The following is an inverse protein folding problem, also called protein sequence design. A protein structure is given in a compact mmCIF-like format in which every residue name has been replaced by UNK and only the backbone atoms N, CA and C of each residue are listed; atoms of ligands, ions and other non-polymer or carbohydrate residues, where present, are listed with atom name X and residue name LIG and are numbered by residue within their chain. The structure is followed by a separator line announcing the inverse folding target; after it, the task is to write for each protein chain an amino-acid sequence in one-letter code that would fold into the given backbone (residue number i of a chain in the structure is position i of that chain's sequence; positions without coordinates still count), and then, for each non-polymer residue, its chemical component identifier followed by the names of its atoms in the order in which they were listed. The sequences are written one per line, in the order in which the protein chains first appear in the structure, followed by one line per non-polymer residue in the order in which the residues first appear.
data_IF_880544319677
#
_entry.id   IF_880544319677
#
_cell.length_a   1.000
_cell.length_b   1.000
_cell.length_c   1.000
_cell.angle_alpha   90.00
_cell.angle_beta   90.00
_cell.angle_gamma   90.00
#
_symmetry.space_group_name_H-M   'P 1'
#
loop_
_entity.id
_entity.type
_entity.pdbx_description
1 polymer ?
#
# COMPACT_ATOMS: atom_id res chain seq x y z
N UNK A 1 -13.94 -19.79 -56.85
CA UNK A 1 -13.13 -18.59 -56.50
C UNK A 1 -14.11 -17.75 -55.58
N UNK A 2 -15.33 -17.74 -55.77
CA UNK A 2 -15.96 -16.62 -54.73
C UNK A 2 -15.92 -17.31 -53.09
N UNK A 3 -16.11 -18.43 -53.15
CA UNK A 3 -16.36 -18.58 -51.67
C UNK A 3 -15.09 -18.59 -51.27
N UNK A 4 -13.99 -18.87 -51.37
CA UNK A 4 -12.71 -18.45 -50.86
C UNK A 4 -12.11 -17.18 -50.33
N UNK A 5 -12.70 -16.13 -51.24
CA UNK A 5 -12.60 -15.24 -50.75
C UNK A 5 -13.28 -14.64 -49.39
N UNK A 6 -15.00 -15.32 -49.71
CA UNK A 6 -15.87 -15.04 -48.40
C UNK A 6 -15.29 -15.80 -47.00
N UNK A 7 -14.62 -16.52 -47.09
CA UNK A 7 -14.17 -17.28 -46.08
C UNK A 7 -12.73 -16.58 -45.73
N UNK A 8 -12.16 -16.35 -46.49
CA UNK A 8 -11.04 -15.62 -46.33
C UNK A 8 -11.43 -14.06 -45.54
N UNK A 9 -12.55 -13.64 -45.97
CA UNK A 9 -13.23 -12.05 -45.08
C UNK A 9 -14.07 -12.78 -43.91
N UNK A 10 -14.20 -13.78 -43.63
CA UNK A 10 -15.03 -14.04 -42.76
C UNK A 10 -13.98 -14.27 -41.50
N UNK A 11 -12.44 -15.14 -41.89
CA UNK A 11 -11.64 -15.56 -41.04
C UNK A 11 -11.10 -14.09 -40.58
N UNK A 12 -10.21 -13.14 -41.39
CA UNK A 12 -10.06 -11.88 -40.69
C UNK A 12 -10.86 -11.44 -39.73
N UNK A 13 -12.28 -11.02 -40.05
CA UNK A 13 -13.26 -10.55 -39.30
C UNK A 13 -13.08 -10.77 -38.00
N UNK A 14 -13.68 -12.64 -37.95
CA UNK A 14 -13.05 -13.44 -36.77
C UNK A 14 -12.11 -12.76 -35.86
N UNK A 15 -10.59 -12.67 -36.70
CA UNK A 15 -9.38 -12.76 -35.89
C UNK A 15 -9.29 -11.10 -35.22
N UNK A 16 -9.96 -10.38 -36.12
CA UNK A 16 -10.27 -8.66 -35.68
C UNK A 16 -11.10 -9.04 -34.62
N UNK A 17 -12.22 -9.15 -34.55
CA UNK A 17 -13.31 -9.53 -33.42
C UNK A 17 -12.33 -10.40 -31.96
N UNK A 18 -12.25 -11.14 -32.05
CA UNK A 18 -11.30 -12.25 -31.03
C UNK A 18 -10.40 -11.19 -30.66
N UNK A 19 -9.31 -10.20 -31.39
CA UNK A 19 -8.90 -9.15 -30.74
C UNK A 19 -8.97 -7.76 -30.03
N UNK A 20 -10.09 -7.55 -30.25
CA UNK A 20 -10.85 -6.80 -29.66
C UNK A 20 -11.63 -7.09 -28.53
N UNK A 21 -11.90 -8.26 -28.78
CA UNK A 21 -12.80 -8.78 -27.19
C UNK A 21 -11.39 -9.41 -26.47
N UNK A 22 -10.65 -9.98 -26.64
CA UNK A 22 -9.08 -10.02 -25.90
C UNK A 22 -8.35 -8.38 -25.20
N UNK A 23 -8.89 -7.55 -26.08
CA UNK A 23 -8.40 -6.49 -25.21
C UNK A 23 -9.10 -5.91 -24.92
N UNK A 24 -10.72 -6.45 -25.14
CA UNK A 24 -11.43 -5.89 -23.79
C UNK A 24 -11.70 -6.54 -22.53
N UNK A 25 -11.32 -7.72 -22.39
CA UNK A 25 -11.16 -8.49 -21.28
C UNK A 25 -10.07 -8.29 -20.07
N UNK A 26 -8.83 -7.81 -20.76
CA UNK A 26 -7.94 -7.37 -20.68
C UNK A 26 -8.18 -6.49 -19.75
N UNK A 27 -8.17 -4.88 -20.40
CA UNK A 27 -8.64 -3.84 -19.45
C UNK A 27 -9.90 -4.38 -18.40
N UNK A 28 -10.30 -5.40 -18.57
CA UNK A 28 -11.60 -5.28 -17.27
C UNK A 28 -10.96 -6.09 -16.30
N UNK A 29 -9.79 -6.74 -16.42
CA UNK A 29 -8.95 -7.87 -16.04
C UNK A 29 -8.01 -6.80 -14.87
N UNK A 30 -7.69 -5.46 -15.74
CA UNK A 30 -7.05 -4.62 -14.87
C UNK A 30 -7.67 -3.56 -14.09
N UNK A 31 -9.02 -3.32 -14.66
CA UNK A 31 -9.68 -2.73 -13.60
C UNK A 31 -10.10 -3.47 -12.59
N UNK A 32 -10.48 -4.41 -12.66
CA UNK A 32 -10.66 -5.40 -11.44
C UNK A 32 -9.53 -5.58 -10.16
N UNK A 33 -7.78 -5.50 -10.57
CA UNK A 33 -7.25 -5.65 -10.05
C UNK A 33 -6.64 -4.47 -9.23
N UNK A 34 -7.15 -3.86 -9.96
CA UNK A 34 -6.90 -1.83 -9.54
C UNK A 34 -7.60 -2.00 -8.44
N UNK A 35 -9.02 -2.19 -8.47
CA UNK A 35 -10.36 -2.24 -7.29
C UNK A 35 -9.87 -3.60 -6.13
N UNK A 36 -9.55 -4.27 -6.75
CA UNK A 36 -9.26 -5.25 -5.54
C UNK A 36 -8.06 -4.51 -4.58
N UNK A 37 -6.90 -3.89 -5.31
CA UNK A 37 -5.98 -3.17 -4.86
C UNK A 37 -6.16 -2.09 -3.66
N UNK A 38 -7.22 -1.55 -4.05
CA UNK A 38 -7.64 -0.55 -3.45
C UNK A 38 -8.83 -0.26 -2.04
N UNK A 39 -9.15 -1.67 -2.47
CA UNK A 39 -9.82 -2.57 -1.05
C UNK A 39 -8.86 -3.11 -0.23
N UNK A 40 -7.61 -4.16 -0.92
CA UNK A 40 -6.85 -4.06 0.37
C UNK A 40 -6.43 -3.16 1.31
N UNK A 41 -5.67 -1.93 0.41
CA UNK A 41 -5.20 -1.07 0.84
C UNK A 41 -6.13 -0.50 2.11
N UNK A 42 -7.70 0.04 1.90
CA UNK A 42 -8.48 0.20 2.80
C UNK A 42 -8.53 -0.45 4.03
N UNK A 43 -8.86 -1.95 3.57
CA UNK A 43 -8.94 -3.09 4.56
C UNK A 43 -7.99 -2.77 5.77
N UNK A 44 -6.23 -2.80 5.39
CA UNK A 44 -5.38 -2.81 6.23
C UNK A 44 -5.52 -1.61 7.04
N UNK A 45 -6.03 -0.24 6.50
CA UNK A 45 -5.83 0.66 7.61
C UNK A 45 -7.25 0.77 8.66
N UNK A 46 -8.47 0.24 8.25
CA UNK A 46 -9.72 -0.07 8.80
C UNK A 46 -9.13 -1.05 10.14
N UNK A 47 -8.40 -1.94 9.67
CA UNK A 47 -7.60 -3.10 10.71
C UNK A 47 -6.64 -2.19 11.70
N UNK A 48 -5.92 -1.73 11.28
CA UNK A 48 -4.80 -0.69 12.07
C UNK A 48 -5.91 0.45 13.42
N UNK A 49 -7.05 1.26 12.56
CA UNK A 49 -8.14 1.50 13.61
C UNK A 49 -8.69 0.77 14.19
N UNK A 50 -9.08 -0.16 14.13
CA UNK A 50 -9.98 -0.93 14.64
C UNK A 50 -9.24 -2.00 15.69
N UNK A 51 -7.57 -2.15 15.59
CA UNK A 51 -7.07 -2.24 16.58
C UNK A 51 -6.81 -1.15 17.85
N UNK A 52 -6.66 0.05 17.36
CA UNK A 52 -6.26 1.42 18.24
C UNK A 52 -7.86 1.42 18.48
N UNK A 53 -8.89 1.17 18.14
CA UNK A 53 -10.27 1.29 19.21
C UNK A 53 -10.57 0.18 20.24
N UNK A 54 -10.04 -0.63 20.06
CA UNK A 54 -10.19 -2.16 20.76
C UNK A 54 -9.15 -2.67 21.90
N UNK A 55 -8.01 -1.96 21.58
CA UNK A 55 -6.98 -2.27 22.40
C UNK A 55 -6.61 -0.91 23.35
N UNK A 56 -6.94 -0.55 24.29
CA UNK A 56 -6.88 0.58 25.12
C UNK A 56 -5.07 0.90 24.99
N UNK A 57 -4.41 -0.26 25.27
CA UNK A 57 -2.81 -0.10 25.65
C UNK A 57 -2.36 0.64 24.13
N UNK A 58 -2.62 0.08 23.08
CA UNK A 58 -1.95 0.62 21.76
C UNK A 58 -2.99 2.06 21.61
N UNK A 59 -4.08 2.22 21.83
CA UNK A 59 -4.36 3.69 21.74
C UNK A 59 -3.46 4.81 23.03
N UNK A 60 -3.52 4.07 24.11
CA UNK A 60 -2.86 5.07 24.93
C UNK A 60 -1.68 5.49 24.48
N UNK A 61 -0.43 4.41 23.98
CA UNK A 61 0.59 4.46 23.38
C UNK A 61 0.88 5.36 21.95
N UNK A 62 -0.21 5.12 21.54
CA UNK A 62 -0.16 6.04 20.03
C UNK A 62 -0.82 7.27 20.43
N UNK A 63 -1.40 8.01 21.26
CA UNK A 63 -1.97 9.06 21.75
C UNK A 63 -1.01 10.05 22.36
N UNK A 64 -0.07 8.93 23.82
CA UNK A 64 1.68 9.71 23.75
C UNK A 64 2.61 9.48 23.11
N UNK A 65 2.41 8.71 21.68
CA UNK A 65 3.58 8.99 20.95
C UNK A 65 3.32 10.13 19.82
N UNK A 66 2.10 10.72 19.96
CA UNK A 66 1.93 11.61 19.10
C UNK A 66 2.41 13.05 20.09
N UNK A 67 2.50 12.61 21.42
CA UNK A 67 2.77 13.81 22.44
C UNK A 67 4.59 13.90 22.53
N UNK A 68 5.34 13.21 22.28
CA UNK A 68 6.65 12.83 21.70
C UNK A 68 7.05 11.83 23.27
N UNK A 69 6.08 10.89 22.84
CA UNK A 69 7.04 9.17 23.46
C UNK A 69 8.02 9.39 23.63
N UNK A 70 9.35 8.73 23.68
CA UNK A 70 10.05 7.70 23.47
C UNK A 70 10.13 6.42 23.74
N UNK A 71 11.42 5.66 23.32
CA UNK A 71 10.99 3.96 23.61
C UNK A 71 11.52 3.87 24.86
N UNK A 72 12.15 4.51 25.40
CA UNK A 72 12.90 4.46 26.69
C UNK A 72 11.43 4.44 27.71
N UNK A 73 10.19 5.16 27.50
CA UNK A 73 9.37 5.70 28.75
C UNK A 73 8.24 3.93 28.49
N UNK A 74 8.80 2.67 27.64
CA UNK A 74 7.63 1.85 27.59
C UNK A 74 8.66 0.47 28.37
N UNK A 75 7.65 -0.40 28.36
CA UNK A 75 8.19 -1.83 29.17
C UNK A 75 8.42 -2.29 27.41
N UNK A 76 9.82 -3.24 27.93
CA UNK A 76 10.13 -4.05 26.67
C UNK A 76 8.90 -4.85 25.83
N UNK A 77 7.94 -5.16 26.66
CA UNK A 77 6.75 -5.78 26.20
C UNK A 77 5.53 -4.76 25.30
N UNK A 78 5.56 -3.38 26.01
CA UNK A 78 4.91 -2.43 25.18
C UNK A 78 5.68 -2.02 24.11
N UNK A 79 6.47 -2.02 24.08
CA UNK A 79 7.70 -1.68 22.97
C UNK A 79 7.51 -2.47 21.97
N UNK A 80 7.56 -4.13 22.16
CA UNK A 80 7.49 -5.29 21.58
C UNK A 80 5.67 -4.99 20.66
N UNK A 81 4.93 -4.69 21.46
CA UNK A 81 3.48 -4.73 20.99
C UNK A 81 2.99 -3.60 20.15
N UNK A 82 3.91 -2.20 20.44
CA UNK A 82 4.08 -1.24 19.61
C UNK A 82 4.78 -1.50 18.51
N UNK A 83 5.76 -1.29 18.52
CA UNK A 83 6.33 -1.87 17.37
C UNK A 83 6.32 -2.86 16.09
N UNK A 84 5.44 -3.81 16.72
CA UNK A 84 4.04 -4.39 15.70
C UNK A 84 3.49 -4.07 15.02
N UNK A 85 3.18 -3.33 15.13
CA UNK A 85 1.49 -2.51 15.01
C UNK A 85 2.10 -1.62 14.48
N UNK A 86 3.13 -1.08 14.51
CA UNK A 86 3.69 -0.23 13.59
C UNK A 86 4.19 -0.59 12.37
N UNK A 87 4.98 -1.58 12.34
CA UNK A 87 4.93 -2.70 11.26
C UNK A 87 3.85 -2.68 10.66
N UNK A 88 2.86 -2.86 10.89
CA UNK A 88 1.56 -3.09 9.75
C UNK A 88 1.58 -1.87 9.05
N UNK A 89 1.59 -0.84 9.86
CA UNK A 89 1.77 0.65 9.13
C UNK A 89 2.72 0.79 7.69
N UNK A 90 4.26 0.22 8.32
CA UNK A 90 5.20 0.53 7.10
C UNK A 90 5.03 -0.59 6.46
N UNK A 91 4.65 -1.72 6.10
CA UNK A 91 4.40 -3.02 5.44
C UNK A 91 2.95 -2.02 4.60
N UNK A 92 2.40 -1.55 4.97
CA UNK A 92 0.70 -0.37 4.13
C UNK A 92 1.80 0.02 2.98
N UNK A 93 2.66 1.25 3.97
CA UNK A 93 3.22 1.99 3.17
C UNK A 93 3.69 1.77 1.63
N UNK A 94 4.47 0.53 2.50
CA UNK A 94 5.23 -0.39 1.27
C UNK A 94 4.55 -0.83 0.28
N UNK A 95 3.40 -1.10 0.57
CA UNK A 95 2.48 -1.71 -0.45
C UNK A 95 2.06 -0.39 -1.47
N UNK A 96 1.45 0.39 -0.96
CA UNK A 96 1.27 1.33 -1.54
C UNK A 96 2.63 2.28 -2.09
N UNK A 97 3.63 2.24 -1.87
CA UNK A 97 4.81 2.74 -2.73
C UNK A 97 4.75 1.65 -4.00
N UNK A 98 4.76 0.45 -3.63
CA UNK A 98 5.10 -0.60 -4.80
C UNK A 98 4.22 -0.68 -5.81
N UNK A 99 2.67 -0.10 -5.89
CA UNK A 99 0.94 0.14 -6.28
C UNK A 99 1.56 1.58 -7.40
N UNK A 100 2.28 2.43 -6.71
CA UNK A 100 2.62 3.77 -6.99
C UNK A 100 3.76 3.72 -8.37
N UNK A 101 4.88 2.64 -7.63
CA UNK A 101 5.86 2.16 -8.68
C UNK A 101 5.61 1.77 -9.58
N UNK A 102 4.37 0.45 -10.10
CA UNK A 102 3.49 -0.17 -11.04
C UNK A 102 2.85 0.18 -11.83
N UNK A 103 2.46 1.84 -11.60
CA UNK A 103 1.36 2.88 -12.27
C UNK A 103 0.02 1.98 -11.44
N UNK A 104 -0.16 1.17 -10.75
CA UNK A 104 -1.64 1.15 -10.32
C UNK A 104 -2.08 2.33 -9.68
N UNK A 105 -1.14 3.00 -8.32
CA UNK A 105 -1.87 4.25 -7.77
C UNK A 105 -1.20 5.72 -8.70
N UNK A 106 -1.88 6.26 -8.69
CA UNK A 106 -1.32 7.83 -8.61
C UNK A 106 -0.54 8.75 -7.52
N UNK A 107 0.21 9.60 -7.97
CA UNK A 107 0.60 10.63 -6.31
C UNK A 107 -0.42 10.76 -5.50
N UNK A 108 -1.44 10.66 -5.61
CA UNK A 108 -2.58 11.56 -4.60
C UNK A 108 -2.68 10.09 -3.23
N UNK A 109 -2.29 8.56 -4.05
CA UNK A 109 -2.57 7.91 -2.88
C UNK A 109 -1.21 8.02 -1.77
N UNK A 110 -0.44 8.64 -2.06
CA UNK A 110 0.83 9.17 -1.33
C UNK A 110 0.23 9.93 -0.39
N UNK A 111 -0.29 10.92 -0.87
CA UNK A 111 -0.66 12.47 0.16
C UNK A 111 -1.73 11.69 1.09
N UNK A 112 -2.28 10.60 0.88
CA UNK A 112 -3.33 10.01 1.82
C UNK A 112 -2.71 8.94 2.83
N UNK A 113 -1.52 9.06 2.91
CA UNK A 113 -0.77 8.04 3.82
C UNK A 113 -1.16 8.26 4.98
N UNK A 114 -0.74 9.46 5.43
CA UNK A 114 -1.55 10.19 6.56
C UNK A 114 0.54 10.04 7.55
N UNK A 115 1.21 11.28 7.14
CA UNK A 115 2.87 10.94 7.66
C UNK A 115 2.94 11.45 8.90
N UNK A 116 1.85 11.67 9.88
CA UNK A 116 2.15 11.99 11.05
C UNK A 116 2.09 11.02 12.12
N UNK A 117 1.96 10.28 11.85
CA UNK A 117 2.09 9.08 12.67
C UNK A 117 3.87 8.73 12.86
N UNK A 118 4.52 8.42 11.46
CA UNK A 118 5.38 7.91 11.47
C UNK A 118 6.73 9.31 11.89
N UNK A 119 6.44 10.17 12.05
CA UNK A 119 6.76 11.72 12.43
C UNK A 119 7.26 11.86 13.87
N UNK A 120 6.75 10.93 14.83
CA UNK A 120 6.65 10.98 16.04
C UNK A 120 7.96 10.09 16.48
N UNK A 121 8.65 10.32 17.62
CA UNK A 121 10.25 10.19 18.21
C UNK A 121 10.14 8.45 18.02
N UNK A 122 8.66 8.05 19.10
CA UNK A 122 8.87 6.91 19.14
C UNK A 122 8.93 6.24 17.65
N UNK A 123 7.61 6.50 16.42
CA UNK A 123 7.99 5.98 15.43
C UNK A 123 9.61 6.10 14.16
N UNK A 124 9.90 6.80 14.85
CA UNK A 124 11.75 7.47 13.91
C UNK A 124 12.39 6.18 14.85
N UNK A 125 12.29 5.88 16.34
CA UNK A 125 13.17 5.17 16.79
C UNK A 125 12.93 3.63 16.25
N UNK A 126 11.73 3.00 16.03
CA UNK A 126 11.47 1.86 15.41
C UNK A 126 12.01 1.98 14.44
N UNK A 127 11.92 3.13 13.35
CA UNK A 127 11.84 3.32 11.97
C UNK A 127 13.88 2.61 11.75
N UNK A 128 14.48 3.70 12.78
CA UNK A 128 16.16 3.36 13.10
C UNK A 128 16.53 1.73 13.09
N UNK A 129 15.65 1.19 13.60
CA UNK A 129 16.09 -0.30 14.11
C UNK A 129 15.62 -1.30 12.91
N UNK A 130 14.72 -0.49 12.40
CA UNK A 130 13.97 -1.95 11.55
C UNK A 130 13.92 -1.18 10.58
N UNK A 131 14.17 0.02 9.65
CA UNK A 131 14.86 -0.19 8.13
C UNK A 131 15.59 -0.99 7.41
N UNK A 132 16.44 -1.48 7.86
CA UNK A 132 16.99 -3.20 7.05
C UNK A 132 16.28 -4.09 7.01
N UNK A 133 15.02 -4.31 7.74
CA UNK A 133 14.18 -5.51 7.52
C UNK A 133 13.63 -4.89 5.46
N UNK A 134 13.60 -3.72 4.94
CA UNK A 134 12.83 -3.15 4.23
C UNK A 134 13.83 -3.14 2.62
N UNK A 135 13.52 -3.40 1.79
CA UNK A 135 14.10 -2.83 0.23
C UNK A 135 14.76 -1.47 0.55
N UNK A 136 15.82 -1.63 0.38
CA UNK A 136 16.80 -0.21 0.17
C UNK A 136 15.80 1.24 -0.48
N UNK A 137 15.43 1.10 -1.69
CA UNK A 137 14.76 1.97 -2.07
C UNK A 137 13.74 2.44 -1.54
N UNK A 138 12.63 1.62 -1.01
CA UNK A 138 11.36 1.88 -0.48
C UNK A 138 11.97 2.74 0.67
N UNK A 139 13.27 2.15 2.08
CA UNK A 139 13.40 2.93 2.94
C UNK A 139 13.99 4.11 2.21
N UNK A 140 14.89 4.46 1.31
CA UNK A 140 15.19 6.21 0.93
C UNK A 140 13.57 6.66 0.30
N UNK A 141 12.67 6.47 -0.36
CA UNK A 141 11.49 6.90 -0.59
C UNK A 141 10.72 7.08 0.73
N UNK A 142 10.60 6.02 1.33
CA UNK A 142 10.10 6.49 3.06
C UNK A 142 10.55 7.55 3.83
N UNK A 143 11.69 7.08 3.97
CA UNK A 143 12.31 8.71 4.46
C UNK A 143 12.32 10.29 3.87
N UNK A 144 12.46 10.19 2.44
CA UNK A 144 12.17 11.05 1.95
C UNK A 144 10.71 11.68 1.80
N UNK A 145 9.60 10.69 1.28
CA UNK A 145 8.15 11.04 1.93
C UNK A 145 7.63 11.35 3.69
N UNK A 146 8.58 10.87 4.23
CA UNK A 146 8.64 11.11 6.04
C UNK A 146 9.10 13.37 6.12
N UNK A 147 9.71 13.13 5.70
CA UNK A 147 10.57 14.32 6.07
C UNK A 147 10.35 15.39 5.17
N UNK A 148 9.36 15.45 4.46
CA UNK A 148 9.07 16.41 3.37
C UNK A 148 8.00 17.34 4.49
N UNK A 149 8.29 18.30 4.57
CA UNK A 149 7.31 19.48 5.52
C UNK A 149 6.26 19.06 5.48
#
# INVERSE_FOLDING_TARGET
MNNRIILEGVGIVSVIGSLIFVGLEISQNTAAVRGATQQEISYQVSEMYKIGAENDKIASIMSRSYQGMTKEELSDTDYLQFWLFSMMGYRRVENIYLQYKNGFLNQEALDRIGMSFYRTPLQRQIWEERKYDFDPEFATFFEALRDIN
#
